data_IF_361589223905
#
_entry.id   IF_361589223905
#
_cell.length_a   1.000
_cell.length_b   1.000
_cell.length_c   1.000
_cell.angle_alpha   90.00
_cell.angle_beta   90.00
_cell.angle_gamma   90.00
#
_symmetry.space_group_name_H-M   'P 1'
#
loop_
_entity.id
_entity.type
_entity.pdbx_description
1 polymer ?
#
# COMPACT_ATOMS: atom_id res chain seq x y z
N UNK A 1 15.43 2.38 17.62
CA UNK A 1 16.27 1.13 17.45
C UNK A 1 16.12 -0.05 16.28
N UNK A 2 14.57 -0.75 16.88
CA UNK A 2 14.22 -1.91 15.99
C UNK A 2 13.74 -1.27 14.53
N UNK A 3 12.72 -0.13 14.63
CA UNK A 3 11.68 -0.04 13.82
C UNK A 3 12.85 0.94 12.49
N UNK A 4 13.98 1.46 12.75
CA UNK A 4 15.14 2.50 11.98
C UNK A 4 15.73 0.92 11.37
N UNK A 5 15.93 -0.14 12.11
CA UNK A 5 16.65 -1.05 11.72
C UNK A 5 15.62 -2.19 10.27
N UNK A 6 14.20 -2.31 10.32
CA UNK A 6 13.50 -2.78 9.62
C UNK A 6 13.51 -1.71 8.66
N UNK A 7 13.15 -0.42 8.77
CA UNK A 7 12.89 0.58 7.39
C UNK A 7 14.21 0.32 6.84
N UNK A 8 15.51 0.43 7.41
CA UNK A 8 16.91 0.52 7.00
C UNK A 8 16.79 -0.66 5.60
N UNK A 9 16.31 -1.86 6.22
CA UNK A 9 16.68 -3.21 5.90
C UNK A 9 15.17 -2.77 4.33
N UNK A 10 13.81 -2.27 4.38
CA UNK A 10 12.81 -2.16 3.49
C UNK A 10 13.70 -1.29 2.53
N UNK A 11 13.82 -0.44 3.03
CA UNK A 11 14.51 0.29 1.66
C UNK A 11 15.93 -0.02 0.80
N UNK A 12 16.70 -0.54 1.53
CA UNK A 12 18.06 -1.92 1.18
C UNK A 12 16.98 -2.74 -0.17
N UNK A 13 16.10 -3.35 0.80
CA UNK A 13 15.38 -4.51 -0.49
C UNK A 13 15.25 -3.81 -1.50
N UNK A 14 14.23 -1.69 -1.37
CA UNK A 14 13.73 -1.81 -1.96
C UNK A 14 14.46 -1.52 -3.04
N UNK A 15 16.23 -0.64 -3.10
CA UNK A 15 17.22 -0.22 -3.65
C UNK A 15 17.36 -1.65 -4.94
N UNK A 16 17.34 -3.01 -4.41
CA UNK A 16 17.93 -3.81 -4.93
C UNK A 16 16.68 -4.53 -5.35
N UNK A 17 15.43 -3.81 -5.81
CA UNK A 17 14.15 -4.68 -5.76
C UNK A 17 14.01 -5.60 -7.19
N UNK A 18 15.05 -5.26 -8.57
CA UNK A 18 14.80 -5.68 -9.72
C UNK A 18 15.38 -6.67 -9.77
N UNK A 19 16.53 -7.20 -8.66
CA UNK A 19 16.91 -8.22 -8.85
C UNK A 19 16.18 -9.34 -7.56
N UNK A 20 15.84 -8.47 -6.01
CA UNK A 20 15.83 -9.79 -5.14
C UNK A 20 14.47 -9.82 -5.32
N UNK A 21 13.23 -8.70 -5.18
CA UNK A 21 11.88 -9.14 -5.27
C UNK A 21 10.83 -8.94 -6.72
N UNK A 22 11.84 -8.71 -7.44
CA UNK A 22 11.06 -8.81 -9.19
C UNK A 22 12.28 -9.49 -10.32
N UNK A 23 12.74 -10.35 -9.82
CA UNK A 23 13.53 -11.24 -11.11
C UNK A 23 13.36 -11.01 -12.14
N UNK A 24 13.96 -10.62 -13.42
CA UNK A 24 13.50 -11.08 -14.29
C UNK A 24 12.93 -12.24 -15.18
N UNK A 25 14.01 -12.77 -14.61
CA UNK A 25 14.08 -14.57 -15.48
C UNK A 25 12.83 -15.41 -14.51
N UNK A 26 12.01 -15.17 -13.48
CA UNK A 26 11.47 -15.97 -12.97
C UNK A 26 10.41 -15.19 -12.31
N UNK A 27 8.81 -15.06 -13.21
CA UNK A 27 7.49 -14.20 -13.34
C UNK A 27 7.19 -14.79 -12.20
N UNK A 28 6.61 -15.78 -11.76
CA UNK A 28 6.22 -16.52 -10.72
C UNK A 28 6.47 -16.07 -9.37
N UNK A 29 8.05 -16.31 -8.94
CA UNK A 29 8.99 -15.53 -7.98
C UNK A 29 8.65 -13.89 -7.46
N UNK A 30 8.71 -13.41 -8.58
CA UNK A 30 8.48 -12.16 -8.83
C UNK A 30 7.38 -11.60 -8.22
N UNK A 31 6.36 -12.09 -8.53
CA UNK A 31 4.83 -11.92 -8.58
C UNK A 31 5.07 -11.95 -6.69
N UNK A 32 5.22 -12.87 -6.10
CA UNK A 32 5.50 -13.78 -5.20
C UNK A 32 6.05 -12.88 -3.73
N UNK A 33 7.43 -12.40 -4.25
CA UNK A 33 7.87 -11.62 -3.62
C UNK A 33 7.44 -10.34 -3.19
N UNK A 34 7.50 -9.96 -4.73
CA UNK A 34 7.29 -8.36 -4.41
C UNK A 34 5.66 -8.27 -3.90
N UNK A 35 4.41 -9.00 -4.16
CA UNK A 35 3.19 -9.15 -3.07
C UNK A 35 3.46 -9.01 -1.78
N UNK A 36 4.15 -9.94 -1.49
CA UNK A 36 4.60 -10.08 -0.06
C UNK A 36 5.07 -8.88 0.93
N UNK A 37 6.28 -8.28 -0.16
CA UNK A 37 6.92 -7.23 0.07
C UNK A 37 5.94 -5.73 0.41
N UNK A 38 5.09 -5.77 -0.64
CA UNK A 38 4.30 -4.49 -0.96
C UNK A 38 2.94 -4.47 0.42
N UNK A 39 2.34 -5.48 0.66
CA UNK A 39 1.67 -6.01 1.76
C UNK A 39 2.17 -6.07 3.14
N UNK A 40 3.10 -6.56 3.71
CA UNK A 40 4.04 -6.24 4.66
C UNK A 40 4.18 -5.17 5.03
N UNK A 41 4.62 -4.02 3.94
CA UNK A 41 4.71 -2.52 4.15
C UNK A 41 3.11 -1.54 4.77
N UNK A 42 2.59 -1.92 3.80
CA UNK A 42 1.12 -1.80 3.97
C UNK A 42 0.42 -2.34 5.65
N UNK A 43 0.50 -3.27 5.86
CA UNK A 43 0.32 -3.94 7.27
C UNK A 43 1.43 -3.17 8.04
N UNK A 44 2.97 -2.76 7.95
CA UNK A 44 3.64 -1.63 8.82
C UNK A 44 2.97 -0.62 8.91
N UNK A 45 2.77 -0.07 7.79
CA UNK A 45 2.28 1.51 8.20
C UNK A 45 0.87 1.84 8.72
N UNK A 46 0.40 0.73 8.58
CA UNK A 46 -1.17 0.68 9.04
C UNK A 46 -1.20 0.47 11.10
N UNK A 47 -0.27 -0.56 11.51
CA UNK A 47 -0.12 -0.46 12.42
C UNK A 47 0.80 0.42 13.46
N UNK A 48 1.12 1.39 12.23
CA UNK A 48 1.86 2.48 12.89
C UNK A 48 0.71 3.64 12.59
N UNK A 49 -0.10 3.73 12.23
CA UNK A 49 -0.87 4.92 12.22
C UNK A 49 -1.83 4.09 13.28
N UNK A 50 -2.17 3.50 13.51
CA UNK A 50 -3.48 3.01 14.29
C UNK A 50 -2.51 2.93 15.97
N UNK A 51 -1.61 2.93 16.22
CA UNK A 51 -0.60 3.47 17.38
C UNK A 51 0.06 4.67 17.46
N UNK A 52 -0.65 5.91 16.54
CA UNK A 52 -0.55 6.94 16.41
C UNK A 52 -1.54 7.79 16.96
N UNK A 53 -2.69 7.15 16.36
CA UNK A 53 -4.43 7.82 17.15
C UNK A 53 -4.09 7.59 18.44
N UNK A 54 -3.81 6.09 19.10
CA UNK A 54 -3.71 6.10 20.86
C UNK A 54 -2.69 6.97 21.56
N UNK A 55 -1.03 7.11 20.80
CA UNK A 55 -0.63 7.67 21.09
C UNK A 55 -0.87 9.18 21.25
N UNK A 56 -0.92 10.14 20.12
CA UNK A 56 -1.90 11.31 20.22
C UNK A 56 -1.99 11.72 21.50
N UNK A 57 -3.61 11.15 21.91
CA UNK A 57 -3.51 11.06 23.05
C UNK A 57 -3.39 10.75 24.56
N UNK A 58 -1.91 10.15 24.46
CA UNK A 58 -1.33 10.05 25.90
C UNK A 58 0.36 10.74 25.67
N UNK A 59 0.74 11.27 24.39
CA UNK A 59 1.94 11.72 24.65
C UNK A 59 2.72 13.12 23.73
N UNK A 60 1.47 14.09 24.31
CA UNK A 60 2.25 15.85 23.86
C UNK A 60 3.22 16.61 25.12
N UNK A 61 3.93 14.96 25.48
CA UNK A 61 5.32 15.78 26.14
C UNK A 61 6.61 14.75 25.63
N UNK A 62 6.77 14.74 24.57
CA UNK A 62 7.98 13.72 23.88
C UNK A 62 8.06 13.98 22.67
N UNK A 63 8.47 15.03 22.10
CA UNK A 63 8.77 15.62 20.81
C UNK A 63 9.78 14.81 20.14
N UNK A 64 10.81 14.41 20.86
CA UNK A 64 12.04 13.07 20.35
C UNK A 64 11.05 12.12 19.34
N UNK A 65 10.41 11.31 20.28
CA UNK A 65 9.19 10.22 19.56
C UNK A 65 8.61 10.40 18.69
N UNK A 66 8.15 11.19 18.62
CA UNK A 66 7.35 12.09 17.62
C UNK A 66 8.05 12.20 15.86
N UNK A 67 8.87 12.91 16.08
CA UNK A 67 9.80 13.05 14.98
C UNK A 67 10.19 11.69 14.58
N UNK A 68 10.52 10.86 15.10
CA UNK A 68 11.47 9.70 14.58
C UNK A 68 10.06 8.72 13.88
N UNK A 69 8.86 8.67 14.61
CA UNK A 69 7.38 8.09 14.29
C UNK A 69 7.08 8.35 12.57
N UNK A 70 6.89 10.21 12.59
CA UNK A 70 6.42 10.88 11.42
C UNK A 70 7.51 10.64 10.50
N UNK A 71 8.95 10.49 10.46
CA UNK A 71 10.00 10.25 9.05
C UNK A 71 9.23 8.94 8.88
N UNK A 72 9.16 8.03 9.60
CA UNK A 72 9.27 6.43 9.70
C UNK A 72 8.24 6.19 8.47
N UNK A 73 6.47 6.62 9.11
CA UNK A 73 5.63 7.06 8.19
C UNK A 73 5.99 7.39 6.89
N UNK A 74 6.37 8.49 6.75
CA UNK A 74 6.79 9.25 5.49
C UNK A 74 7.55 8.14 5.14
N UNK A 75 8.55 7.67 5.28
CA UNK A 75 9.45 6.57 4.44
C UNK A 75 8.93 5.80 4.09
N UNK A 76 7.88 4.63 4.97
CA UNK A 76 6.54 3.71 4.33
C UNK A 76 6.06 4.46 3.32
N UNK A 77 5.32 5.20 3.25
CA UNK A 77 4.37 6.12 2.37
C UNK A 77 4.88 5.91 0.92
N UNK A 78 6.39 6.29 1.15
CA UNK A 78 7.01 6.93 -0.06
C UNK A 78 7.26 5.39 -0.97
N UNK A 79 7.61 4.27 0.11
CA UNK A 79 7.88 3.01 -0.53
C UNK A 79 6.80 2.53 -1.03
N UNK A 80 5.61 2.64 -0.46
CA UNK A 80 4.24 1.94 -0.56
C UNK A 80 4.27 3.04 -1.80
N UNK A 81 3.43 3.95 -2.48
CA UNK A 81 3.22 5.07 -3.38
C UNK A 81 4.43 4.58 -4.69
N UNK A 82 5.68 4.15 -3.86
CA UNK A 82 6.36 4.03 -5.53
C UNK A 82 5.87 2.38 -5.72
N UNK A 83 5.84 1.44 -5.22
CA UNK A 83 5.35 0.46 -5.25
C UNK A 83 4.33 0.41 -6.41
N UNK A 84 3.17 1.09 -5.78
CA UNK A 84 1.92 1.53 -6.75
C UNK A 84 2.05 1.72 -7.89
N UNK A 85 3.01 2.47 -8.06
CA UNK A 85 3.69 3.19 -9.38
C UNK A 85 3.92 1.81 -10.34
N UNK A 86 4.66 1.36 -9.36
CA UNK A 86 5.19 -0.25 -10.14
C UNK A 86 4.16 -0.93 -10.79
N UNK A 87 3.55 -1.13 -9.62
CA UNK A 87 1.85 -2.23 -10.18
C UNK A 87 1.35 -1.89 -11.47
N UNK A 88 1.19 -0.45 -11.57
CA UNK A 88 0.57 0.32 -12.85
C UNK A 88 0.93 0.61 -14.20
N UNK A 89 2.48 -0.44 -14.06
CA UNK A 89 3.25 -0.05 -14.93
C UNK A 89 3.08 -1.44 -15.95
N UNK A 90 3.26 -1.98 -17.20
CA UNK A 90 3.25 -2.94 -17.59
C UNK A 90 4.67 -3.85 -17.12
N UNK A 91 4.72 -5.04 -16.94
CA UNK A 91 4.06 -6.11 -17.07
C UNK A 91 2.78 -6.32 -15.78
N UNK A 92 3.21 -5.92 -14.94
CA UNK A 92 2.08 -6.00 -13.34
C UNK A 92 0.67 -5.69 -13.70
N UNK A 93 0.83 -4.65 -14.38
CA UNK A 93 -0.93 -4.05 -14.21
C UNK A 93 -1.63 -4.98 -15.45
N UNK A 94 -1.13 -6.25 -16.11
CA UNK A 94 -1.82 -7.36 -16.49
C UNK A 94 -1.51 -8.40 -15.81
N UNK A 95 -1.00 -8.45 -14.47
CA UNK A 95 -0.80 -9.74 -13.49
C UNK A 95 -1.97 -9.37 -12.06
N UNK A 96 -2.90 -10.38 -12.23
CA UNK A 96 -3.88 -10.59 -11.46
C UNK A 96 -3.50 -10.42 -10.38
N UNK A 97 -2.52 -10.96 -9.71
CA UNK A 97 -1.93 -11.09 -8.11
C UNK A 97 -1.43 -9.70 -7.90
N UNK A 98 -0.74 -9.77 -8.97
CA UNK A 98 -0.13 -7.93 -8.45
C UNK A 98 -1.07 -6.49 -8.11
N UNK A 99 -2.22 -6.89 -9.10
CA UNK A 99 -3.40 -5.79 -8.60
C UNK A 99 -4.30 -6.45 -7.61
N UNK A 100 -4.71 -7.36 -7.21
CA UNK A 100 -5.12 -7.70 -5.74
C UNK A 100 -4.06 -7.35 -4.79
N UNK A 101 -2.93 -7.46 -4.73
CA UNK A 101 -1.96 -7.02 -4.14
C UNK A 101 -2.31 -5.26 -4.04
N UNK A 102 -2.15 -4.76 -5.23
CA UNK A 102 -2.35 -3.20 -5.09
C UNK A 102 -3.97 -3.22 -4.11
N UNK A 103 -5.07 -3.83 -4.52
CA UNK A 103 -6.26 -3.54 -4.00
C UNK A 103 -6.40 -3.83 -2.33
N UNK A 104 -5.43 -4.71 -1.98
CA UNK A 104 -4.98 -4.80 -0.52
C UNK A 104 -4.34 -3.86 0.37
N UNK A 105 -3.22 -3.69 -0.73
CA UNK A 105 -2.76 -2.48 -0.07
C UNK A 105 -3.57 -0.97 0.47
N UNK A 106 -3.70 -0.64 -0.80
CA UNK A 106 -4.59 0.79 -0.48
C UNK A 106 -5.73 0.05 0.09
N UNK A 107 -6.64 -0.40 0.91
CA UNK A 107 -7.47 -0.59 1.69
C UNK A 107 -6.76 -0.83 2.77
N UNK A 108 -5.55 -1.64 2.98
CA UNK A 108 -4.60 -1.57 4.13
C UNK A 108 -4.16 -0.34 5.04
N UNK A 109 -3.51 0.61 4.33
CA UNK A 109 -2.69 1.49 4.26
C UNK A 109 -3.53 3.27 3.75
N UNK A 110 -4.39 3.06 3.02
CA UNK A 110 -5.07 4.03 1.76
C UNK A 110 -5.43 5.03 2.92
N UNK A 111 -5.80 5.39 3.93
CA UNK A 111 -6.58 6.20 5.14
C UNK A 111 -4.90 7.08 5.60
N UNK A 112 -4.06 6.43 5.89
CA UNK A 112 -3.13 6.40 6.10
C UNK A 112 -1.68 7.11 5.31
N UNK A 113 -2.05 6.66 4.27
CA UNK A 113 -1.84 7.63 3.31
C UNK A 113 -1.75 8.89 2.66
N UNK A 114 -3.34 8.92 2.91
CA UNK A 114 -4.20 10.28 2.49
C UNK A 114 -2.97 11.37 3.60
N UNK A 115 -3.29 10.52 4.78
CA UNK A 115 -2.84 11.68 6.07
C UNK A 115 -1.42 12.12 5.92
N UNK A 116 -0.27 10.86 5.60
CA UNK A 116 0.76 11.30 5.94
C UNK A 116 1.65 11.02 4.37
N UNK A 117 1.08 11.05 2.93
CA UNK A 117 1.79 11.88 1.95
C UNK A 117 -0.01 11.83 0.66
N UNK A 118 -0.37 13.21 1.32
CA UNK A 118 -1.12 13.18 0.15
C UNK A 118 -1.26 13.29 -1.23
N UNK A 119 -0.14 14.21 -1.26
CA UNK A 119 0.33 14.74 -2.73
C UNK A 119 0.72 13.34 -3.35
N UNK A 120 1.85 12.30 -2.79
CA UNK A 120 1.74 11.09 -3.39
C UNK A 120 0.79 10.38 -3.60
N UNK A 121 -0.32 10.09 -3.24
CA UNK A 121 -1.31 9.15 -3.15
C UNK A 121 -2.02 10.09 -4.26
N UNK A 122 -2.27 11.25 -4.04
CA UNK A 122 -3.17 11.77 -5.39
C UNK A 122 -2.44 11.51 -6.85
N UNK A 123 -0.78 11.84 -6.70
CA UNK A 123 -0.48 10.77 -7.87
C UNK A 123 -0.67 9.25 -8.45
N UNK A 124 -0.83 8.47 -7.42
CA UNK A 124 -1.05 6.90 -7.92
C UNK A 124 -2.50 7.13 -8.35
N UNK A 125 -3.74 8.01 -7.43
CA UNK A 125 -4.78 7.73 -7.59
C UNK A 125 -5.36 8.45 -9.66
N UNK A 126 -4.17 9.46 -9.79
CA UNK A 126 -4.28 10.03 -11.29
C UNK A 126 -3.40 9.10 -12.33
N UNK A 127 -2.83 8.31 -11.84
CA UNK A 127 -2.21 7.11 -12.77
C UNK A 127 -3.04 5.82 -12.62
N UNK A 128 -3.91 5.93 -11.88
CA UNK A 128 -5.13 5.05 -12.09
C UNK A 128 -6.23 5.54 -12.86
N UNK A 129 -6.38 6.39 -12.50
CA UNK A 129 -7.45 7.21 -13.82
C UNK A 129 -6.80 7.13 -15.21
N UNK A 130 -5.33 7.63 -15.57
CA UNK A 130 -4.71 7.47 -16.96
C UNK A 130 -4.56 5.75 -17.20
N UNK A 131 -4.50 5.01 -16.94
CA UNK A 131 -4.61 3.63 -16.98
C UNK A 131 -5.98 2.83 -17.25
N UNK A 132 -7.26 3.74 -16.41
CA UNK A 132 -8.15 3.20 -17.33
C UNK A 132 -8.61 3.67 -18.19
N UNK A 133 -8.43 4.79 -18.73
CA UNK A 133 -8.68 5.81 -19.91
C UNK A 133 -7.79 5.18 -20.92
N UNK A 134 -6.67 5.22 -21.18
CA UNK A 134 -5.92 5.46 -21.85
C UNK A 134 -5.39 3.27 -22.43
N UNK A 135 -5.51 2.46 -21.66
CA UNK A 135 -5.11 1.82 -21.46
C UNK A 135 -5.90 0.39 -22.03
N UNK A 136 -5.78 -1.12 -22.51
CA UNK A 136 -6.55 -2.06 -23.09
C UNK A 136 -6.35 -2.77 -21.30
N UNK A 137 -7.21 -2.93 -20.47
CA UNK A 137 -6.61 -3.62 -19.38
C UNK A 137 -7.69 -4.98 -19.51
N UNK A 138 -6.61 -6.12 -19.04
CA UNK A 138 -7.62 -7.13 -18.38
C UNK A 138 -9.07 -6.76 -18.02
N UNK A 139 -10.02 -7.71 -17.76
CA UNK A 139 -11.43 -7.32 -17.39
C UNK A 139 -11.03 -6.94 -15.82
N UNK A 140 -10.57 -8.09 -15.16
CA UNK A 140 -9.79 -8.21 -13.59
C UNK A 140 -9.04 -6.90 -13.26
N UNK A 141 -8.05 -6.69 -13.26
CA UNK A 141 -7.23 -5.14 -13.59
C UNK A 141 -8.27 -4.15 -13.79
N UNK A 142 -9.03 -4.09 -14.86
CA UNK A 142 -10.04 -2.61 -14.90
C UNK A 142 -10.86 -2.72 -13.17
N UNK A 143 -11.82 -3.93 -12.96
CA UNK A 143 -12.54 -4.07 -11.73
C UNK A 143 -11.78 -3.16 -10.92
N UNK A 144 -10.40 -3.31 -10.61
CA UNK A 144 -9.75 -3.51 -9.35
C UNK A 144 -9.91 -2.32 -9.00
N UNK A 145 -8.94 -1.66 -10.45
CA UNK A 145 -9.08 -0.25 -10.73
C UNK A 145 -10.25 0.73 -10.54
N UNK A 146 -10.77 0.07 -10.66
CA UNK A 146 -12.52 0.81 -10.86
C UNK A 146 -13.13 0.56 -9.14
N UNK A 147 -13.03 -0.29 -8.94
CA UNK A 147 -13.06 -0.18 -7.03
C UNK A 147 -12.18 0.71 -6.17
N UNK A 148 -11.17 0.69 -6.78
CA UNK A 148 -9.99 1.61 -5.59
C UNK A 148 -10.55 3.10 -6.34
N UNK A 149 -11.45 3.64 -7.10
CA UNK A 149 -11.60 4.96 -7.05
C UNK A 149 -12.82 5.41 -6.59
N UNK A 150 -13.24 4.01 -6.30
CA UNK A 150 -14.65 3.62 -5.59
C UNK A 150 -14.38 3.91 -3.87
N UNK A 151 -13.43 3.45 -3.68
CA UNK A 151 -12.76 3.48 -2.00
C UNK A 151 -11.99 4.42 -1.70
N UNK A 152 -11.40 5.38 -2.71
CA UNK A 152 -11.15 6.42 -2.67
C UNK A 152 -12.04 7.76 -2.46
N UNK A 153 -13.26 7.72 -3.39
CA UNK A 153 -13.97 8.53 -3.20
C UNK A 153 -15.04 8.59 -1.63
N UNK A 154 -14.97 7.15 -1.33
CA UNK A 154 -15.86 6.41 -0.32
C UNK A 154 -15.16 7.31 1.03
N UNK A 155 -13.97 8.00 0.89
CA UNK A 155 -12.83 8.10 2.15
C UNK A 155 -12.11 7.01 2.86
N UNK A 156 -11.82 5.95 2.11
CA UNK A 156 -11.22 4.88 1.97
C UNK A 156 -12.61 3.72 3.06
N UNK A 157 -13.50 4.04 3.45
CA UNK A 157 -14.07 3.04 4.07
C UNK A 157 -14.73 1.86 3.10
N UNK A 158 -14.56 0.66 3.12
CA UNK A 158 -14.70 -0.10 2.85
C UNK A 158 -16.11 -0.94 2.44
N UNK A 159 -16.98 -1.37 1.28
CA UNK A 159 -18.26 -1.38 1.40
C UNK A 159 -18.95 -2.13 2.09
N UNK A 160 -20.48 -1.30 2.58
CA UNK A 160 -20.94 -2.21 3.52
C UNK A 160 -21.12 -3.72 3.44
N UNK A 161 -21.25 -4.57 2.17
CA UNK A 161 -20.95 -5.46 1.57
C UNK A 161 -20.03 -5.98 1.91
N UNK A 162 -18.87 -5.92 1.98
CA UNK A 162 -17.55 -6.27 2.34
C UNK A 162 -17.54 -6.33 3.78
N UNK A 163 -18.06 -5.98 4.81
CA UNK A 163 -17.66 -5.53 6.08
C UNK A 163 -18.84 -6.39 6.92
N UNK A 164 -20.06 -6.62 6.21
CA UNK A 164 -20.68 -8.20 6.47
C UNK A 164 -20.23 -9.44 6.46
N UNK A 165 -19.43 -9.93 5.64
CA UNK A 165 -18.58 -10.87 5.35
C UNK A 165 -17.59 -11.09 6.09
N UNK A 166 -16.62 -10.11 6.53
CA UNK A 166 -15.42 -10.03 7.54
C UNK A 166 -16.05 -10.32 8.99
N UNK A 167 -17.25 -9.86 9.70
CA UNK A 167 -18.12 -9.91 10.80
C UNK A 167 -19.05 -11.19 10.89
N UNK A 168 -19.20 -11.74 9.89
CA UNK A 168 -19.51 -13.13 9.69
C UNK A 168 -18.59 -14.39 9.41
N UNK A 169 -17.38 -13.69 9.29
CA UNK A 169 -16.35 -14.92 8.87
C UNK A 169 -15.42 -15.06 10.38
N UNK A 170 -15.53 -14.36 11.89
CA UNK A 170 -15.01 -14.42 12.80
C UNK A 170 -15.62 -15.86 14.05
N UNK A 171 -16.88 -16.50 13.68
CA UNK A 171 -17.60 -17.60 14.21
C UNK A 171 -16.83 -18.59 13.35
N UNK A 172 -15.71 -19.55 13.34
CA UNK A 172 -15.22 -20.73 13.28
C UNK A 172 -14.36 -21.20 14.37
#
# INVERSE_FOLDING_TARGET
MFLDYVLLFCRELFSSRDEILRPSDQPTVRSRRWVAYVSFLAELLDGLSDAQAENIARLSRSGGAYAVKARSMLVLSTLICVSCHTMLQPPSLYNPTEMDCLKTALITAGAALEREAPERLSAVMREIQIALDTQRLPIRSRQVLQELMELKASGWQPSPSEQTYVATGTDR
#
